data_IF_351647645063
#
_entry.id   IF_351647645063
#
_cell.length_a   1.000
_cell.length_b   1.000
_cell.length_c   1.000
_cell.angle_alpha   90.00
_cell.angle_beta   90.00
_cell.angle_gamma   90.00
#
_symmetry.space_group_name_H-M   'P 1'
#
loop_
_entity.id
_entity.type
_entity.pdbx_description
1 polymer ?
#
# COMPACT_ATOMS: atom_id res chain seq x y z
N UNK A 1 8.10 -10.69 -7.21
CA UNK A 1 8.66 -10.00 -5.98
C UNK A 1 9.50 -10.02 -5.08
N UNK A 2 10.23 -10.07 -4.20
CA UNK A 2 10.75 -10.39 -3.27
C UNK A 2 10.58 -9.73 -2.05
N UNK A 3 10.51 -10.33 -0.64
CA UNK A 3 9.89 -9.33 0.45
C UNK A 3 11.90 -8.74 0.71
N UNK A 4 11.66 -7.80 1.53
CA UNK A 4 12.52 -6.79 2.07
C UNK A 4 13.32 -7.41 2.75
N UNK A 5 14.86 -7.42 2.63
CA UNK A 5 15.55 -7.96 3.99
C UNK A 5 15.49 -7.00 4.98
N UNK A 6 14.53 -7.26 6.25
CA UNK A 6 14.85 -6.04 7.80
C UNK A 6 16.62 -6.32 7.94
N UNK A 7 17.77 -7.10 7.42
CA UNK A 7 18.94 -7.01 8.15
C UNK A 7 19.49 -5.90 6.75
N UNK A 8 18.83 -5.65 6.07
CA UNK A 8 19.00 -4.99 5.03
C UNK A 8 18.97 -3.36 4.51
N UNK A 9 16.84 -3.29 5.33
CA UNK A 9 16.54 -2.11 5.10
C UNK A 9 16.17 -2.18 6.31
N UNK A 10 16.38 -0.53 6.67
CA UNK A 10 15.49 0.07 8.05
C UNK A 10 14.11 0.05 8.14
N UNK A 11 13.06 -0.06 7.05
CA UNK A 11 11.91 0.30 7.11
C UNK A 11 12.16 -1.75 7.64
N UNK A 12 12.00 -2.43 6.51
CA UNK A 12 11.63 -3.63 6.86
C UNK A 12 12.23 -4.30 8.62
N UNK A 13 13.29 -3.70 9.10
CA UNK A 13 13.46 -3.90 10.41
C UNK A 13 12.31 -3.60 11.32
N UNK A 14 12.33 -2.21 10.85
CA UNK A 14 11.66 -1.72 11.77
C UNK A 14 9.83 -2.11 11.99
N UNK A 15 9.43 -2.63 11.02
CA UNK A 15 8.26 -3.71 10.94
C UNK A 15 7.84 -5.13 10.85
N UNK A 16 9.40 -5.96 11.00
CA UNK A 16 9.30 -6.97 10.84
C UNK A 16 8.86 -8.10 11.69
N UNK A 17 8.27 -7.96 13.19
CA UNK A 17 7.19 -8.29 13.72
C UNK A 17 5.96 -8.61 13.49
N UNK A 18 5.44 -7.14 12.58
CA UNK A 18 4.11 -7.04 11.89
C UNK A 18 4.11 -7.38 10.86
N UNK A 19 4.82 -7.06 10.18
CA UNK A 19 4.69 -7.65 8.30
C UNK A 19 6.28 -7.88 8.03
N UNK A 20 6.67 -9.16 7.98
CA UNK A 20 7.69 -9.75 7.54
C UNK A 20 7.56 -10.38 6.41
N UNK A 21 6.69 -10.21 5.18
CA UNK A 21 6.77 -9.63 4.16
C UNK A 21 6.79 -8.92 3.65
N UNK A 22 7.05 -7.53 4.29
CA UNK A 22 7.01 -6.66 3.44
C UNK A 22 8.01 -6.22 1.73
N UNK A 23 7.09 -5.62 1.43
CA UNK A 23 7.56 -5.80 0.07
C UNK A 23 7.34 -3.74 -0.25
N UNK A 24 8.59 -3.55 -1.51
CA UNK A 24 8.48 -1.88 -1.79
C UNK A 24 8.55 -2.10 -3.13
N UNK A 25 7.24 -1.94 -3.66
CA UNK A 25 6.78 -1.04 -5.23
C UNK A 25 7.38 0.04 -5.22
N UNK A 26 8.42 0.23 -6.37
CA UNK A 26 9.29 2.06 -6.75
C UNK A 26 8.83 2.48 -8.04
N UNK A 27 8.57 1.55 -8.79
CA UNK A 27 8.72 2.11 -10.31
C UNK A 27 6.62 1.78 -10.52
N UNK A 28 6.27 2.87 -11.10
CA UNK A 28 5.06 3.10 -11.80
C UNK A 28 4.92 1.44 -13.04
N UNK A 29 3.63 1.17 -12.84
CA UNK A 29 3.34 -0.36 -13.82
C UNK A 29 3.85 -1.07 -12.84
N UNK A 30 4.79 -1.33 -11.92
CA UNK A 30 4.54 -2.51 -11.14
C UNK A 30 3.45 -2.54 -10.20
N UNK A 31 3.11 -4.25 -10.37
CA UNK A 31 2.09 -4.46 -9.33
C UNK A 31 2.49 -6.13 -8.70
N UNK A 32 1.11 -6.19 -8.05
CA UNK A 32 0.85 -7.11 -7.39
C UNK A 32 0.10 -7.93 -7.57
N UNK A 33 -0.46 -9.06 -8.16
CA UNK A 33 -1.21 -10.21 -8.03
C UNK A 33 -1.64 -11.33 -7.08
N UNK A 34 -3.00 -10.85 -6.72
CA UNK A 34 -3.08 -12.09 -6.07
C UNK A 34 -4.39 -12.92 -5.99
N UNK A 35 -4.93 -14.01 -5.81
CA UNK A 35 -6.37 -15.00 -5.52
C UNK A 35 -6.71 -15.57 -4.24
N UNK A 36 -7.59 -14.60 -3.44
CA UNK A 36 -8.68 -15.44 -2.54
C UNK A 36 -9.70 -16.18 -2.69
N UNK A 37 -10.07 -16.65 -2.09
CA UNK A 37 -11.86 -17.20 -1.62
C UNK A 37 -12.05 -16.76 -0.50
N UNK A 38 -13.29 -15.83 -0.17
CA UNK A 38 -13.86 -15.41 0.70
C UNK A 38 -14.45 -14.08 0.28
N UNK A 39 -15.10 -13.35 1.14
CA UNK A 39 -16.39 -11.97 1.50
C UNK A 39 -15.21 -11.46 1.43
N UNK A 40 -14.37 -10.59 2.36
CA UNK A 40 -13.56 -9.83 2.65
C UNK A 40 -11.89 -9.66 2.40
N UNK A 41 -11.43 -8.56 1.71
CA UNK A 41 -9.83 -8.69 1.52
C UNK A 41 -9.83 -6.99 1.77
N UNK A 42 -8.44 -6.69 3.06
CA UNK A 42 -8.16 -5.52 3.12
C UNK A 42 -6.23 -5.52 3.08
N UNK A 43 -5.91 -4.72 2.67
CA UNK A 43 -3.96 -4.55 2.35
C UNK A 43 -3.71 -4.22 3.74
N UNK A 44 -2.61 -4.69 4.30
CA UNK A 44 -1.87 -3.95 5.24
C UNK A 44 -0.32 -3.76 4.75
N UNK A 45 -0.32 -2.34 5.05
CA UNK A 45 0.61 -1.57 4.66
C UNK A 45 1.79 -0.52 5.34
N UNK A 46 2.62 -0.14 5.01
CA UNK A 46 3.36 1.17 5.28
C UNK A 46 3.24 2.11 4.90
N UNK A 47 2.83 3.31 4.78
CA UNK A 47 2.99 4.56 4.81
C UNK A 47 3.02 5.72 5.22
N UNK A 48 4.14 6.63 4.11
CA UNK A 48 5.04 7.93 4.79
C UNK A 48 5.05 8.70 4.23
N UNK A 49 6.39 9.09 3.99
CA UNK A 49 6.65 10.90 3.03
C UNK A 49 6.65 10.20 2.03
N UNK A 50 6.96 9.24 1.28
CA UNK A 50 6.99 8.59 0.18
C UNK A 50 5.87 7.61 -0.53
N UNK A 51 4.91 7.73 0.47
CA UNK A 51 3.57 7.05 -0.17
C UNK A 51 3.41 7.77 -1.29
N UNK A 52 2.71 6.65 -2.44
CA UNK A 52 2.42 6.85 -4.01
C UNK A 52 0.42 6.83 -3.91
N UNK A 53 0.60 6.57 -4.79
CA UNK A 53 -1.14 6.46 -5.81
C UNK A 53 -1.22 4.64 -5.90
N UNK A 54 -2.74 3.84 -5.78
CA UNK A 54 -2.19 2.77 -6.01
C UNK A 54 -3.42 2.41 -6.43
N UNK A 55 -3.64 1.85 -7.81
CA UNK A 55 -4.69 1.50 -8.86
C UNK A 55 -5.16 -0.22 -7.97
N UNK A 56 -6.57 -0.25 -7.43
CA UNK A 56 -6.52 -1.37 -7.39
C UNK A 56 -8.02 -2.01 -7.86
N UNK A 57 -7.57 -3.14 -8.38
CA UNK A 57 -8.56 -3.96 -9.43
C UNK A 57 -9.15 -5.07 -8.54
N UNK A 58 -10.58 -5.31 -8.55
CA UNK A 58 -10.96 -6.38 -8.17
C UNK A 58 -11.87 -6.99 -8.99
N UNK A 59 -11.52 -8.59 -9.42
CA UNK A 59 -12.11 -9.27 -10.69
C UNK A 59 -12.18 -8.75 -12.06
N UNK A 60 -10.72 -8.26 -12.11
CA UNK A 60 -11.37 -7.34 -13.44
C UNK A 60 -11.80 -6.17 -13.64
N UNK A 61 -12.74 -5.33 -12.60
CA UNK A 61 -13.29 -4.37 -12.85
C UNK A 61 -13.20 -2.74 -12.91
N UNK A 62 -13.36 -2.24 -13.06
CA UNK A 62 -12.90 -0.82 -13.14
C UNK A 62 -11.82 -0.44 -11.62
N UNK A 63 -10.85 -0.12 -12.43
CA UNK A 63 -10.23 0.21 -10.76
C UNK A 63 -10.58 1.22 -10.28
N UNK A 64 -9.67 1.18 -8.68
CA UNK A 64 -10.50 2.30 -7.83
C UNK A 64 -9.08 2.50 -7.28
N UNK A 65 -8.51 4.34 -7.25
CA UNK A 65 -7.67 4.68 -7.24
C UNK A 65 -7.52 4.90 -5.33
N UNK A 66 -6.44 4.73 -4.78
CA UNK A 66 -6.19 4.94 -3.26
C UNK A 66 -5.03 5.24 -3.43
N UNK A 67 -4.95 6.40 -2.29
CA UNK A 67 -3.75 7.24 -2.39
C UNK A 67 -2.73 6.99 -1.00
N UNK A 68 -1.87 6.29 -0.64
CA UNK A 68 -1.54 6.24 0.22
C UNK A 68 -0.16 7.05 1.15
N UNK A 69 -1.11 8.19 1.11
CA UNK A 69 -0.04 9.44 1.64
C UNK A 69 -1.13 10.25 2.27
N UNK A 70 -1.16 10.59 3.73
CA UNK A 70 -2.33 11.16 4.69
C UNK A 70 -1.50 12.38 4.97
N UNK A 71 -2.40 13.23 5.89
CA UNK A 71 -1.53 14.59 6.76
C UNK A 71 -0.96 14.22 7.64
N UNK A 72 -0.32 12.58 8.07
CA UNK A 72 0.45 12.27 8.97
C UNK A 72 1.40 11.64 8.44
N UNK A 73 1.77 11.80 7.52
CA UNK A 73 2.95 10.74 6.46
C UNK A 73 4.09 12.08 6.62
N UNK A 74 4.29 12.44 8.02
CA UNK A 74 5.90 12.99 8.02
C UNK A 74 6.92 11.85 8.57
N UNK A 75 6.34 10.66 8.99
CA UNK A 75 6.92 9.41 9.04
C UNK A 75 6.11 8.30 8.97
N UNK A 76 7.03 7.36 8.83
CA UNK A 76 6.09 6.16 8.23
C UNK A 76 5.45 5.54 9.25
N UNK A 77 4.23 4.69 8.87
CA UNK A 77 3.37 4.33 9.81
C UNK A 77 2.72 3.11 9.31
N UNK A 78 1.98 2.64 9.89
CA UNK A 78 1.55 1.06 9.66
C UNK A 78 -0.14 1.44 9.21
N UNK A 79 -0.93 1.55 8.16
CA UNK A 79 -2.25 1.21 7.90
C UNK A 79 -3.12 0.52 6.82
N UNK A 80 -4.15 0.66 6.44
CA UNK A 80 -5.20 -0.55 5.80
C UNK A 80 -5.39 -0.05 4.60
N UNK A 81 -6.17 -0.43 4.41
CA UNK A 81 -6.99 0.08 3.01
C UNK A 81 -7.91 -0.99 2.47
N UNK A 82 -8.74 -1.17 2.26
CA UNK A 82 -10.21 -2.41 1.82
C UNK A 82 -10.02 -2.38 0.42
N UNK A 83 -9.71 -3.72 -0.16
CA UNK A 83 -10.24 -3.72 -1.48
C UNK A 83 -11.54 -4.23 -1.77
N UNK A 84 -12.32 -5.12 -0.96
CA UNK A 84 -13.47 -5.09 -0.75
C UNK A 84 -14.33 -5.71 0.23
N UNK A 85 -15.66 -5.26 0.49
CA UNK A 85 -16.08 -6.20 1.36
C UNK A 85 -17.55 -6.65 1.26
N UNK A 86 -18.17 -7.25 1.97
CA UNK A 86 -19.31 -8.55 2.05
C UNK A 86 -19.79 -8.51 0.40
N UNK A 87 -18.57 -9.49 0.13
CA UNK A 87 -18.22 -9.93 -1.45
C UNK A 87 -19.11 -11.48 -1.37
N UNK A 88 -19.64 -11.85 -2.61
CA UNK A 88 -19.72 -13.16 -2.48
C UNK A 88 -18.40 -14.30 -2.34
N UNK A 89 -18.91 -15.20 -1.42
CA UNK A 89 -17.80 -16.30 -1.09
C UNK A 89 -17.38 -17.39 -2.17
N UNK A 90 -16.47 -16.38 -2.79
CA UNK A 90 -15.88 -17.01 -4.02
C UNK A 90 -14.69 -16.75 -3.97
N UNK A 91 -13.64 -17.28 -5.40
CA UNK A 91 -12.52 -16.77 -5.56
C UNK A 91 -12.82 -15.10 -6.03
N UNK A 92 -11.87 -14.40 -5.93
CA UNK A 92 -11.93 -13.36 -6.56
C UNK A 92 -10.51 -13.00 -6.55
N UNK A 93 -10.22 -11.97 -7.57
CA UNK A 93 -8.76 -11.61 -8.34
C UNK A 93 -8.19 -10.24 -7.74
N UNK A 94 -7.36 -10.23 -7.12
CA UNK A 94 -6.85 -8.64 -7.16
C UNK A 94 -5.45 -8.33 -7.73
N UNK A 95 -4.96 -7.23 -8.29
CA UNK A 95 -4.50 -6.36 -8.71
C UNK A 95 -4.41 -4.79 -7.85
N UNK A 96 -3.05 -4.81 -7.45
CA UNK A 96 -2.38 -3.54 -6.97
C UNK A 96 -1.31 -2.97 -7.72
N UNK A 97 -1.49 -1.66 -8.57
CA UNK A 97 -0.06 -1.19 -9.52
C UNK A 97 0.20 0.17 -8.85
N UNK A 98 1.54 0.28 -9.04
CA UNK A 98 1.71 1.68 -8.91
C UNK A 98 2.01 2.37 -9.70
N UNK A 99 0.87 3.40 -9.41
CA UNK A 99 0.79 4.60 -10.17
C UNK A 99 1.62 5.52 -10.54
N UNK A 100 2.30 6.09 -11.51
CA UNK A 100 3.04 7.51 -11.77
C UNK A 100 2.44 8.75 -11.32
N UNK A 101 0.72 8.84 -10.83
CA UNK A 101 0.54 10.26 -10.59
C UNK A 101 1.14 10.86 -9.55
N UNK A 102 1.81 12.08 -9.47
CA UNK A 102 1.86 13.28 -8.76
C UNK A 102 0.79 13.73 -8.00
N UNK A 103 1.14 14.37 -7.04
CA UNK A 103 -0.46 14.88 -6.09
C UNK A 103 0.49 15.86 -5.43
N UNK A 104 -0.23 16.99 -4.61
CA UNK A 104 0.23 18.11 -4.21
C UNK A 104 0.36 17.12 -2.14
N UNK A 105 1.71 16.85 -2.29
CA UNK A 105 1.98 16.44 -0.30
C UNK A 105 1.41 17.49 0.61
N UNK A 106 2.14 18.88 0.18
CA UNK A 106 2.35 19.77 0.68
C UNK A 106 0.74 20.06 1.33
N UNK A 107 0.64 20.48 0.31
CA UNK A 107 -1.29 20.74 0.64
C UNK A 107 -1.78 19.64 1.60
N UNK A 108 -1.84 18.24 1.30
CA UNK A 108 -2.10 17.51 2.24
C UNK A 108 -1.86 17.50 3.92
N UNK A 109 -0.19 17.67 3.47
CA UNK A 109 0.20 18.01 5.18
C UNK A 109 0.48 19.09 5.87
N UNK A 110 -0.76 20.30 5.03
CA UNK A 110 -0.79 21.56 5.34
C UNK A 110 -2.69 21.65 6.41
N UNK A 111 -3.54 20.59 6.12
CA UNK A 111 -4.53 20.07 6.51
C UNK A 111 -4.37 19.91 8.09
N UNK A 112 -3.24 19.66 8.46
CA UNK A 112 -2.52 19.38 9.59
C UNK A 112 -1.62 20.42 10.23
N UNK A 113 -1.75 21.53 9.48
CA UNK A 113 -0.45 22.66 9.73
C UNK A 113 0.88 21.74 9.75
N UNK A 114 0.94 20.95 9.18
CA UNK A 114 2.86 20.15 8.99
C UNK A 114 3.06 20.68 7.42
N UNK A 115 4.51 20.75 7.38
CA UNK A 115 5.51 21.24 6.14
C UNK A 115 6.03 20.18 5.95
N UNK A 116 6.51 20.02 4.35
CA UNK A 116 7.45 18.99 4.24
C UNK A 116 8.87 19.38 4.46
N UNK A 117 9.79 19.21 5.75
CA UNK A 117 10.44 18.91 6.08
C UNK A 117 11.48 18.24 5.54
N UNK A 118 12.90 18.15 5.00
CA UNK A 118 13.64 17.45 4.17
C UNK A 118 12.49 17.27 2.72
N UNK A 119 12.26 17.98 2.02
CA UNK A 119 11.65 17.80 0.89
C UNK A 119 11.97 16.45 -0.19
N UNK A 120 13.30 16.33 0.03
CA UNK A 120 13.81 14.90 -0.77
C UNK A 120 13.13 14.00 -0.45
N UNK A 121 12.33 13.54 1.11
CA UNK A 121 11.53 12.71 1.49
C UNK A 121 10.32 12.58 0.79
N UNK A 122 10.16 13.31 0.50
CA UNK A 122 8.66 13.41 -0.34
C UNK A 122 8.48 13.30 -1.84
N UNK A 123 9.84 12.90 -2.48
CA UNK A 123 10.14 13.02 -3.60
C UNK A 123 9.70 11.77 -4.06
N UNK A 124 9.57 10.36 -3.81
CA UNK A 124 9.62 9.20 -4.24
C UNK A 124 7.82 8.93 -4.26
N UNK A 125 7.33 7.56 -4.70
CA UNK A 125 6.06 7.32 -4.83
C UNK A 125 6.34 6.02 -4.85
N UNK A 126 5.92 5.38 -3.29
CA UNK A 126 6.07 4.42 -3.24
C UNK A 126 5.13 3.56 -2.93
N UNK A 127 5.01 1.77 -3.01
CA UNK A 127 3.93 1.20 -2.26
C UNK A 127 4.41 0.42 -1.20
N UNK A 128 4.12 -0.18 -0.05
CA UNK A 128 4.61 -0.89 0.85
C UNK A 128 4.05 -1.98 1.60
N UNK A 129 2.74 -3.05 0.71
CA UNK A 129 2.16 -3.92 0.99
C UNK A 129 2.94 -4.54 1.76
N UNK A 130 2.16 -5.40 3.14
CA UNK A 130 3.51 -6.31 3.57
C UNK A 130 2.43 -7.36 4.08
N UNK A 131 1.09 -7.13 4.41
CA UNK A 131 -0.13 -8.35 4.88
C UNK A 131 -1.47 -8.20 3.75
N UNK A 132 -2.14 -8.98 4.26
CA UNK A 132 -3.63 -9.24 3.56
C UNK A 132 -4.27 -9.74 5.11
N UNK A 133 -5.44 -9.11 5.26
CA UNK A 133 -6.55 -9.29 6.05
C UNK A 133 -7.75 -9.99 5.36
N UNK A 134 -8.05 -11.28 5.32
CA UNK A 134 -9.58 -11.90 4.94
C UNK A 134 -10.07 -12.18 5.62
N UNK A 135 -11.03 -12.49 5.15
CA UNK A 135 -12.22 -12.94 5.62
C UNK A 135 -12.69 -14.60 4.56
N UNK A 136 -11.51 -15.20 4.60
CA UNK A 136 -11.58 -16.27 3.67
C UNK A 136 -9.48 -17.02 3.62
N UNK A 137 -9.49 -17.41 2.61
CA UNK A 137 -8.08 -17.58 2.30
C UNK A 137 -7.42 -17.43 1.05
N UNK A 138 -6.10 -17.32 1.22
CA UNK A 138 -5.58 -17.55 -0.06
C UNK A 138 -5.44 -18.68 -0.61
N UNK A 139 -5.57 -18.77 -2.14
CA UNK A 139 -5.75 -19.64 -3.43
C UNK A 139 -4.68 -19.49 -4.26
N UNK A 140 -3.86 -20.33 -4.99
CA UNK A 140 -3.24 -20.36 -5.78
C UNK A 140 -3.71 -20.00 -7.25
#
# INVERSE_FOLDING_TARGET
MAPLDPQKDALAKSYANRLPALVRLTQAGQALEFKFKGTHCAIYDVIGPAGGKVAVTLDGGAPKVVTRFDAYCTYARLSTFTVGTKLPDAVHTVRLELLPDAFDKAAILAQRKETMDQPERFADRHFLPGGLLLRGELVP
#
